data_IF_209611358499
#
_entry.id   IF_209611358499
#
_cell.length_a   1.000
_cell.length_b   1.000
_cell.length_c   1.000
_cell.angle_alpha   90.00
_cell.angle_beta   90.00
_cell.angle_gamma   90.00
#
_symmetry.space_group_name_H-M   'P 1'
#
loop_
_entity.id
_entity.type
_entity.pdbx_description
1 polymer ?
#
# COMPACT_ATOMS: atom_id res chain seq x y z
N UNK A 1 -9.27 18.81 22.96
CA UNK A 1 -8.94 17.33 23.08
C UNK A 1 -9.37 16.92 21.91
N UNK A 2 -7.90 16.62 21.12
CA UNK A 2 -8.17 16.46 19.67
C UNK A 2 -8.89 15.03 19.51
N UNK A 3 -9.87 14.82 18.75
CA UNK A 3 -10.79 13.67 19.01
C UNK A 3 -9.47 13.27 17.70
N UNK A 4 -9.19 11.80 18.25
CA UNK A 4 -8.78 10.52 17.37
C UNK A 4 -9.86 10.05 16.54
N UNK A 5 -8.93 9.68 15.31
CA UNK A 5 -10.09 8.81 14.08
C UNK A 5 -9.76 7.24 15.04
N UNK A 6 -11.15 6.42 14.92
CA UNK A 6 -10.46 5.04 14.96
C UNK A 6 -10.60 4.28 14.31
N UNK A 7 -9.43 3.41 14.33
CA UNK A 7 -8.74 2.64 13.18
C UNK A 7 -9.63 1.02 14.21
N UNK A 8 -10.19 0.39 13.41
CA UNK A 8 -10.50 -1.41 14.08
C UNK A 8 -9.44 -2.34 13.66
N UNK A 9 -8.89 -2.14 12.44
CA UNK A 9 -7.60 -3.51 11.98
C UNK A 9 -6.80 -2.82 12.40
N UNK A 10 -5.82 -3.79 13.08
CA UNK A 10 -4.29 -3.74 13.29
C UNK A 10 -3.60 -3.63 11.88
N UNK A 11 -2.90 -2.27 11.96
CA UNK A 11 -1.94 -1.56 11.08
C UNK A 11 -0.62 -2.13 11.33
N UNK A 12 0.19 -2.51 10.31
CA UNK A 12 1.38 -3.50 10.10
C UNK A 12 1.82 -2.11 9.89
N UNK A 13 3.70 -1.70 10.72
CA UNK A 13 4.50 -0.91 10.53
C UNK A 13 5.78 -1.36 10.81
N UNK A 14 7.37 -0.79 9.95
CA UNK A 14 8.48 -1.22 10.30
C UNK A 14 9.20 -0.40 11.41
N UNK A 15 8.76 0.70 11.92
CA UNK A 15 9.39 1.23 13.34
C UNK A 15 8.27 2.23 13.89
N UNK A 16 9.23 1.90 14.73
CA UNK A 16 8.52 3.09 16.21
C UNK A 16 8.00 4.22 15.93
N UNK A 17 8.58 4.70 15.03
CA UNK A 17 8.79 5.90 15.06
C UNK A 17 7.53 6.23 13.87
N UNK A 18 6.99 5.11 13.19
CA UNK A 18 5.77 5.21 12.33
C UNK A 18 4.70 4.78 13.25
N UNK A 19 4.69 4.10 14.31
CA UNK A 19 3.55 3.89 15.33
C UNK A 19 3.42 5.27 16.03
N UNK A 20 4.93 6.10 16.22
CA UNK A 20 4.10 7.37 16.69
C UNK A 20 3.43 7.94 16.09
N UNK A 21 3.56 8.46 14.61
CA UNK A 21 3.12 9.20 13.87
C UNK A 21 1.65 9.14 13.79
N UNK A 22 1.35 7.46 13.92
CA UNK A 22 -0.27 7.40 13.39
C UNK A 22 -0.92 7.08 14.66
N UNK A 23 -0.29 7.01 15.88
CA UNK A 23 -0.96 7.34 17.05
C UNK A 23 -1.18 8.83 17.53
N UNK A 24 -0.44 9.96 16.86
CA UNK A 24 -0.95 11.13 16.83
C UNK A 24 -2.29 11.29 16.52
N UNK A 25 -2.81 10.81 15.56
CA UNK A 25 -4.21 11.14 15.04
C UNK A 25 -4.98 10.19 14.92
N UNK A 26 -4.57 8.54 15.08
CA UNK A 26 -5.87 7.72 15.24
C UNK A 26 -5.66 7.06 16.74
N UNK A 27 -6.64 6.46 17.04
CA UNK A 27 -6.94 5.35 17.64
C UNK A 27 -6.29 4.42 17.52
N UNK A 28 -5.25 3.35 17.27
CA UNK A 28 -5.53 2.25 16.52
C UNK A 28 -4.29 1.70 16.81
N UNK A 29 -4.94 -0.05 16.98
CA UNK A 29 -3.86 -0.92 17.19
C UNK A 29 -2.47 -1.34 16.42
N UNK A 30 -0.96 -1.30 16.81
CA UNK A 30 -0.11 -0.88 15.70
C UNK A 30 0.69 -2.64 16.22
N UNK A 31 1.49 -3.28 15.28
CA UNK A 31 1.82 -4.36 15.15
C UNK A 31 3.44 -3.94 14.43
N UNK A 32 4.24 -3.55 15.32
CA UNK A 32 6.15 -2.84 14.86
C UNK A 32 6.53 -4.51 14.22
N UNK A 33 6.90 -4.53 13.03
CA UNK A 33 8.33 -5.58 12.71
C UNK A 33 9.49 -5.28 13.21
N UNK A 34 10.38 -5.75 13.46
CA UNK A 34 11.37 -5.70 14.00
C UNK A 34 12.31 -4.83 12.51
N UNK A 35 12.61 -3.70 12.03
CA UNK A 35 13.00 -3.21 10.74
C UNK A 35 12.71 -4.58 10.25
N UNK A 36 14.02 -4.47 8.87
CA UNK A 36 13.80 -4.99 7.30
C UNK A 36 13.55 -6.71 7.43
N UNK A 37 13.74 -7.04 8.93
CA UNK A 37 13.57 -9.01 9.40
C UNK A 37 11.93 -9.27 10.02
N UNK A 38 11.36 -9.62 9.03
CA UNK A 38 10.35 -10.51 9.60
C UNK A 38 10.45 -11.87 9.46
N UNK A 39 10.33 -12.38 10.46
CA UNK A 39 10.34 -14.03 10.79
C UNK A 39 9.12 -14.79 10.22
N UNK A 40 8.81 -16.26 10.46
CA UNK A 40 7.67 -17.17 10.17
C UNK A 40 6.73 -16.82 10.91
N UNK A 41 7.26 -16.62 12.17
CA UNK A 41 6.32 -16.56 13.53
C UNK A 41 5.92 -15.15 13.43
N UNK A 42 6.35 -14.36 12.86
CA UNK A 42 5.52 -12.73 12.86
C UNK A 42 4.50 -13.10 11.82
N UNK A 43 4.44 -13.87 10.26
CA UNK A 43 3.57 -13.95 9.43
C UNK A 43 2.63 -14.51 10.20
N UNK A 44 2.94 -15.81 10.88
CA UNK A 44 1.51 -16.17 12.00
C UNK A 44 1.26 -15.33 12.52
N UNK A 45 1.56 -14.46 13.58
CA UNK A 45 0.99 -13.75 14.29
C UNK A 45 0.38 -12.56 13.20
N UNK A 46 0.85 -12.17 12.26
CA UNK A 46 -0.10 -11.42 11.23
C UNK A 46 -1.20 -12.02 10.74
N UNK A 47 -1.36 -13.39 10.25
CA UNK A 47 -2.33 -14.39 9.48
C UNK A 47 -3.37 -14.43 10.59
N UNK A 48 -2.94 -14.33 11.93
CA UNK A 48 -4.13 -14.60 13.19
C UNK A 48 -4.75 -12.91 13.65
N UNK A 49 -3.93 -12.52 13.20
CA UNK A 49 -4.71 -11.16 14.15
C UNK A 49 -5.05 -10.49 12.39
N UNK A 50 -5.08 -10.88 11.63
CA UNK A 50 -5.96 -10.90 10.18
C UNK A 50 -7.02 -11.55 10.12
N UNK A 51 -7.20 -12.41 10.80
CA UNK A 51 -8.47 -13.39 10.77
C UNK A 51 -9.31 -13.07 11.94
N UNK A 52 -9.07 -12.49 13.05
CA UNK A 52 -9.36 -12.01 14.27
C UNK A 52 -10.31 -10.61 14.06
N UNK A 53 -9.62 -9.38 13.33
CA UNK A 53 -9.55 -7.80 13.44
C UNK A 53 -9.38 -7.51 11.71
N UNK A 54 -9.36 -8.16 10.98
CA UNK A 54 -8.36 -7.54 9.73
C UNK A 54 -6.95 -6.91 10.20
N UNK A 55 -6.19 -7.42 9.23
CA UNK A 55 -4.49 -5.79 8.72
C UNK A 55 -4.61 -5.36 8.22
N UNK A 56 -4.35 -4.12 8.19
CA UNK A 56 -3.49 -3.22 7.09
C UNK A 56 -2.11 -3.14 6.85
N UNK A 57 -1.01 -3.59 6.37
CA UNK A 57 0.27 -3.13 6.25
C UNK A 57 0.29 -1.87 5.18
N UNK A 58 1.36 -1.30 6.63
CA UNK A 58 1.30 -0.20 6.33
C UNK A 58 2.91 0.53 6.19
N UNK A 59 3.64 0.03 5.37
CA UNK A 59 5.27 0.03 5.43
C UNK A 59 5.76 1.19 4.37
N UNK A 60 7.19 1.51 4.79
CA UNK A 60 7.42 2.64 3.57
C UNK A 60 7.84 2.87 2.21
N UNK A 61 7.21 3.28 1.56
CA UNK A 61 8.27 3.42 0.03
C UNK A 61 9.10 3.41 -0.61
N UNK A 62 10.13 2.26 0.64
CA UNK A 62 11.80 1.96 -0.02
C UNK A 62 11.73 0.45 -0.11
N UNK A 63 12.96 -0.23 0.06
CA UNK A 63 13.14 -0.88 -0.89
C UNK A 63 13.06 -2.39 0.43
N UNK A 64 12.98 -1.78 1.59
CA UNK A 64 13.39 -2.78 3.10
C UNK A 64 11.22 -3.40 3.34
N UNK A 65 10.39 -1.75 2.65
CA UNK A 65 8.79 -2.05 3.40
C UNK A 65 8.57 -2.87 1.86
N UNK A 66 9.16 -2.23 0.55
CA UNK A 66 8.31 -3.08 -0.41
C UNK A 66 8.65 -4.97 -0.28
N UNK A 67 9.58 -5.51 0.48
CA UNK A 67 10.23 -6.69 0.95
C UNK A 67 9.45 -6.86 2.09
N UNK A 68 9.12 -6.41 3.10
CA UNK A 68 8.20 -7.05 4.14
C UNK A 68 6.93 -7.33 3.54
N UNK A 69 6.56 -6.00 2.37
CA UNK A 69 5.17 -6.38 2.42
C UNK A 69 5.21 -7.36 1.42
N UNK A 70 5.64 -7.91 0.26
CA UNK A 70 5.81 -9.41 -0.46
C UNK A 70 5.85 -10.36 0.48
N UNK A 71 6.70 -10.33 1.18
CA UNK A 71 6.38 -11.66 2.25
C UNK A 71 4.83 -11.74 2.87
N UNK A 72 4.25 -10.58 3.74
CA UNK A 72 3.42 -10.97 3.78
C UNK A 72 2.12 -10.67 3.09
N UNK A 73 2.27 -10.32 2.24
CA UNK A 73 1.35 -10.28 0.68
C UNK A 73 1.46 -12.34 0.78
N UNK A 74 2.62 -13.15 0.41
CA UNK A 74 2.64 -14.44 0.50
C UNK A 74 2.02 -14.94 1.58
N UNK A 75 2.23 -14.58 2.89
CA UNK A 75 1.86 -15.48 3.89
C UNK A 75 0.64 -15.05 4.50
N UNK A 76 -0.29 -14.05 4.06
CA UNK A 76 -1.56 -13.57 4.24
C UNK A 76 -2.30 -12.75 3.24
N UNK A 77 -2.47 -13.63 2.44
CA UNK A 77 -3.17 -12.94 0.84
C UNK A 77 -4.33 -12.40 1.46
N UNK A 78 -4.98 -12.15 2.48
CA UNK A 78 -6.03 -12.03 2.67
C UNK A 78 -5.98 -10.27 3.66
N UNK A 79 -4.49 -10.00 3.81
CA UNK A 79 -4.12 -8.85 4.74
C UNK A 79 -4.36 -7.87 3.52
N UNK A 80 -5.08 -6.38 4.33
CA UNK A 80 -4.64 -5.04 3.21
C UNK A 80 -3.97 -4.41 3.50
N UNK A 81 -3.53 -3.46 2.46
CA UNK A 81 -1.98 -3.15 2.26
C UNK A 81 -2.74 -1.02 1.80
N UNK A 82 -1.90 -0.69 2.63
CA UNK A 82 -2.02 0.97 2.46
C UNK A 82 -0.87 1.12 2.15
N UNK A 83 -0.63 2.40 1.08
CA UNK A 83 0.51 2.97 0.62
C UNK A 83 0.70 4.71 0.48
N UNK A 84 1.86 5.01 0.86
CA UNK A 84 2.39 6.03 0.59
C UNK A 84 3.03 6.34 -0.71
N UNK A 85 2.74 7.69 -1.07
CA UNK A 85 3.27 8.55 -2.40
C UNK A 85 4.69 8.26 -1.84
N UNK A 86 6.04 8.42 -2.84
CA UNK A 86 7.38 8.89 -2.31
C UNK A 86 7.54 10.17 -1.91
N UNK A 87 6.71 10.97 -2.76
CA UNK A 87 6.55 12.40 -2.19
C UNK A 87 5.63 12.93 -0.55
N UNK A 88 5.09 12.13 -0.39
CA UNK A 88 3.85 12.19 0.83
C UNK A 88 4.98 11.36 2.03
N UNK A 89 5.99 10.64 1.47
CA UNK A 89 7.09 10.24 2.76
C UNK A 89 8.39 10.76 2.91
N UNK A 90 8.30 11.84 2.03
CA UNK A 90 9.79 12.74 2.24
C UNK A 90 9.89 13.90 3.54
N UNK A 91 10.88 14.00 4.66
CA UNK A 91 10.80 14.93 5.27
C UNK A 91 10.57 15.98 4.80
N UNK A 92 9.74 16.83 5.54
CA UNK A 92 9.63 18.10 4.89
C UNK A 92 10.41 19.31 5.40
N UNK A 93 11.46 18.92 6.06
CA UNK A 93 13.04 19.55 6.09
C UNK A 93 13.84 19.02 5.33
N UNK A 94 15.14 19.61 4.48
CA UNK A 94 16.25 19.16 3.92
C UNK A 94 16.98 18.57 5.12
N UNK A 95 17.18 19.23 6.40
CA UNK A 95 17.47 19.46 7.41
C UNK A 95 17.21 17.63 8.08
N UNK A 96 16.59 17.10 8.18
CA UNK A 96 16.18 15.95 8.61
C UNK A 96 16.23 14.43 8.25
N UNK A 97 17.55 14.27 6.62
CA UNK A 97 17.74 13.99 6.44
C UNK A 97 17.12 13.19 4.98
N UNK A 98 17.30 11.88 4.18
CA UNK A 98 17.03 11.90 3.46
C UNK A 98 15.89 10.48 3.28
N UNK A 99 15.51 9.94 4.51
CA UNK A 99 14.77 9.04 4.54
C UNK A 99 13.33 9.27 3.92
N UNK A 100 12.66 8.20 3.73
CA UNK A 100 11.66 7.75 3.45
C UNK A 100 10.44 6.95 4.27
N UNK A 101 9.44 7.77 4.51
CA UNK A 101 9.10 6.48 5.98
C UNK A 101 7.55 7.58 5.68
N UNK A 102 6.71 6.07 6.70
CA UNK A 102 5.26 7.11 7.35
C UNK A 102 5.32 7.93 8.49
N UNK A 103 6.22 7.65 9.11
CA UNK A 103 6.86 8.42 10.05
C UNK A 103 6.91 10.19 9.63
N UNK A 104 6.94 10.46 8.41
CA UNK A 104 7.16 11.81 7.85
C UNK A 104 6.01 12.41 6.88
N UNK A 105 5.05 11.44 6.53
CA UNK A 105 3.21 11.50 6.01
C UNK A 105 3.39 12.32 7.20
N UNK A 106 2.35 13.63 6.75
CA UNK A 106 1.08 14.37 7.50
C UNK A 106 -0.33 13.72 6.93
N UNK A 107 -1.14 14.61 8.13
CA UNK A 107 -2.57 13.45 8.41
C UNK A 107 -3.67 13.40 7.48
N UNK A 108 -3.44 14.45 6.51
CA UNK A 108 -3.76 14.36 5.10
C UNK A 108 -3.55 13.25 4.44
N UNK A 109 -2.11 12.75 4.13
CA UNK A 109 -1.07 11.82 3.25
C UNK A 109 -2.16 10.55 3.63
N UNK A 110 -1.89 10.46 5.39
CA UNK A 110 -2.11 9.03 6.22
C UNK A 110 -3.44 9.15 5.88
N UNK A 111 -4.67 9.46 6.07
CA UNK A 111 -6.10 9.88 5.82
C UNK A 111 -6.42 9.72 4.20
N UNK A 112 -5.56 9.98 3.68
CA UNK A 112 -5.98 9.47 2.27
C UNK A 112 -5.71 8.12 2.04
N UNK A 113 -4.47 7.34 2.68
CA UNK A 113 -3.61 6.52 2.60
C UNK A 113 -4.59 5.22 2.88
N UNK A 114 -5.31 5.45 3.96
CA UNK A 114 -6.06 4.69 4.71
C UNK A 114 -7.61 4.19 4.49
N UNK A 115 -8.36 5.50 4.00
CA UNK A 115 -9.68 5.61 3.98
C UNK A 115 -10.00 4.91 3.04
N UNK A 116 -9.04 4.52 1.59
CA UNK A 116 -9.24 3.77 0.63
C UNK A 116 -9.04 2.25 0.95
N UNK A 117 -8.47 2.06 2.19
CA UNK A 117 -8.27 0.66 2.73
C UNK A 117 -9.62 0.12 3.26
N UNK A 118 -10.10 0.84 4.78
CA UNK A 118 -11.12 1.36 5.33
C UNK A 118 -12.35 0.95 4.99
N UNK A 119 -12.37 1.63 3.99
CA UNK A 119 -14.10 1.25 3.16
C UNK A 119 -14.13 0.14 2.28
N UNK A 120 -13.00 -0.50 2.01
CA UNK A 120 -13.28 -1.72 0.82
C UNK A 120 -13.90 -3.15 2.15
N UNK A 121 -14.55 -2.66 3.51
CA UNK A 121 -14.88 -3.69 4.50
C UNK A 121 -16.54 -4.29 3.76
N UNK A 122 -16.99 -3.29 2.92
CA UNK A 122 -18.26 -3.52 2.61
C UNK A 122 -19.10 -4.10 1.42
N UNK A 123 -18.02 -4.33 0.32
CA UNK A 123 -18.48 -4.76 -1.07
C UNK A 123 -17.53 -6.51 -1.20
N UNK A 124 -18.28 -7.07 -1.39
CA UNK A 124 -17.99 -8.43 -1.70
C UNK A 124 -17.84 -8.56 -3.32
N UNK A 125 -16.04 -8.62 -3.70
CA UNK A 125 -16.27 -8.91 -5.03
C UNK A 125 -17.31 -8.94 -6.41
N UNK A 126 -16.22 -7.94 -7.31
CA UNK A 126 -16.43 -8.02 -8.63
C UNK A 126 -14.91 -7.63 -9.52
N UNK A 127 -13.77 -8.38 -9.16
CA UNK A 127 -13.09 -8.43 -9.65
C UNK A 127 -12.87 -8.53 -11.54
N UNK A 128 -12.94 -7.57 -12.49
CA UNK A 128 -13.30 -7.69 -13.59
C UNK A 128 -12.37 -7.62 -14.44
N UNK A 129 -10.94 -7.74 -14.17
CA UNK A 129 -9.17 -6.81 -15.08
C UNK A 129 -9.06 -8.86 -15.22
N UNK A 130 -8.55 -8.86 -16.44
CA UNK A 130 -7.85 -9.91 -17.21
C UNK A 130 -7.03 -9.42 -17.52
N UNK A 131 -5.48 -10.53 -18.00
CA UNK A 131 -4.28 -10.82 -18.56
C UNK A 131 -4.41 -9.59 -19.89
N UNK A 132 -5.59 -10.06 -20.66
CA UNK A 132 -5.55 -9.32 -21.78
C UNK A 132 -5.47 -7.83 -21.99
N UNK A 133 -6.66 -7.44 -21.03
CA UNK A 133 -6.14 -5.81 -20.42
C UNK A 133 -5.47 -5.22 -20.24
N UNK A 134 -4.52 -6.26 -19.62
CA UNK A 134 -3.53 -5.26 -18.96
C UNK A 134 -2.07 -5.61 -20.29
N UNK A 135 -2.65 -6.09 -21.27
CA UNK A 135 -1.68 -5.95 -22.39
C UNK A 135 -2.08 -4.79 -23.43
N UNK A 136 -3.87 -5.17 -23.64
CA UNK A 136 -4.57 -3.94 -24.21
C UNK A 136 -4.19 -2.11 -23.78
N UNK A 137 -4.04 -2.00 -22.45
CA UNK A 137 -3.53 -1.00 -22.12
C UNK A 137 -1.90 -0.59 -21.83
N UNK A 138 -0.91 -1.42 -22.55
CA UNK A 138 0.32 -1.54 -22.58
C UNK A 138 1.01 -1.48 -21.27
N UNK A 139 0.38 -1.57 -20.41
CA UNK A 139 1.05 -2.20 -18.56
C UNK A 139 2.11 -3.64 -18.59
N UNK A 140 1.72 -4.60 -20.02
CA UNK A 140 2.59 -5.53 -20.35
C UNK A 140 2.62 -5.43 -21.85
N UNK A 141 3.89 -6.19 -22.01
CA UNK A 141 4.52 -6.19 -23.64
C UNK A 141 4.55 -4.83 -24.58
N UNK A 142 4.78 -3.85 -24.00
CA UNK A 142 4.87 -2.33 -24.76
C UNK A 142 6.47 -2.22 -24.14
N UNK A 143 6.79 -1.66 -24.63
CA UNK A 143 8.55 -0.87 -24.41
C UNK A 143 8.36 -0.25 -23.51
N UNK A 144 7.31 0.89 -23.25
CA UNK A 144 7.14 1.77 -21.90
C UNK A 144 6.41 0.85 -20.78
N UNK A 145 6.18 -0.19 -21.34
CA UNK A 145 5.20 -1.27 -19.98
C UNK A 145 5.72 -0.69 -18.31
N UNK A 146 7.15 -0.87 -17.75
CA UNK A 146 8.16 -0.45 -16.82
C UNK A 146 7.12 0.77 -16.01
N UNK A 147 6.99 2.10 -17.34
CA UNK A 147 7.00 3.40 -16.54
C UNK A 147 5.39 3.32 -16.54
N UNK A 148 4.33 2.94 -17.82
CA UNK A 148 3.16 2.59 -17.00
C UNK A 148 2.82 1.84 -16.00
N UNK A 149 3.80 1.05 -15.57
CA UNK A 149 3.39 0.21 -14.26
C UNK A 149 3.93 1.65 -13.21
N UNK A 150 4.74 1.75 -13.07
CA UNK A 150 4.93 3.17 -11.79
C UNK A 150 4.21 4.46 -11.94
N UNK A 151 3.43 4.56 -13.04
CA UNK A 151 2.44 5.32 -13.09
C UNK A 151 1.14 5.41 -12.98
N UNK A 152 0.81 4.08 -12.73
CA UNK A 152 -0.20 3.46 -12.12
C UNK A 152 -0.43 2.68 -11.06
N UNK A 153 0.86 2.94 -10.68
CA UNK A 153 1.12 2.28 -8.99
C UNK A 153 1.19 3.25 -8.12
N UNK A 154 1.59 4.52 -8.74
CA UNK A 154 1.59 6.00 -8.02
C UNK A 154 -0.35 6.34 -8.23
N UNK A 155 -0.78 6.44 -9.43
CA UNK A 155 -2.21 6.73 -9.44
C UNK A 155 -3.24 5.97 -8.85
N UNK A 156 -3.10 4.87 -8.79
CA UNK A 156 -3.81 4.10 -7.85
C UNK A 156 -3.34 3.55 -6.36
N UNK A 157 -2.06 4.49 -6.27
CA UNK A 157 -1.51 3.91 -4.52
C UNK A 157 -1.29 2.81 -4.27
N UNK A 158 -0.90 1.68 -5.22
CA UNK A 158 -0.81 0.27 -4.94
C UNK A 158 1.13 -0.08 -5.43
N UNK A 159 1.02 1.11 -5.15
CA UNK A 159 2.99 1.05 -5.21
C UNK A 159 3.23 0.37 -6.65
N UNK A 160 4.77 -0.13 -6.56
CA UNK A 160 5.17 -0.21 -7.97
C UNK A 160 4.62 -2.25 -8.08
N UNK A 161 4.83 -3.02 -8.91
CA UNK A 161 4.36 -4.16 -9.48
C UNK A 161 5.49 -4.51 -10.56
N UNK A 162 5.98 -5.78 -10.44
CA UNK A 162 6.50 -6.40 -12.05
C UNK A 162 4.85 -6.71 -12.81
N UNK A 163 4.84 -6.51 -14.16
CA UNK A 163 4.50 -7.00 -15.06
C UNK A 163 3.40 -8.26 -14.33
N UNK A 164 3.66 -10.08 -13.88
CA UNK A 164 3.71 -11.12 -13.06
C UNK A 164 3.18 -10.61 -11.93
N UNK A 165 3.13 -9.54 -11.09
CA UNK A 165 2.21 -9.37 -9.89
C UNK A 165 1.42 -8.45 -10.03
N UNK A 166 1.66 -7.51 -11.06
CA UNK A 166 0.41 -7.04 -11.09
C UNK A 166 -1.02 -6.95 -11.53
N UNK A 167 -1.45 -8.13 -12.01
CA UNK A 167 -2.66 -8.45 -11.87
C UNK A 167 -3.27 -9.06 -10.49
N UNK A 168 -2.22 -9.75 -10.00
CA UNK A 168 -2.49 -10.33 -8.78
C UNK A 168 -2.44 -9.14 -7.48
N UNK A 169 -1.64 -7.86 -7.65
CA UNK A 169 -2.02 -6.92 -7.15
C UNK A 169 -3.46 -6.14 -7.06
N UNK A 170 -3.81 -6.29 -8.64
CA UNK A 170 -5.08 -5.70 -9.05
C UNK A 170 -6.19 -5.96 -8.08
N UNK A 171 -6.15 -7.22 -8.11
CA UNK A 171 -7.07 -8.57 -7.45
C UNK A 171 -7.06 -8.65 -6.16
N UNK A 172 -5.57 -7.98 -5.60
CA UNK A 172 -5.58 -8.54 -4.09
C UNK A 172 -6.01 -6.82 -3.56
N UNK A 173 -6.50 -5.50 -4.32
CA UNK A 173 -6.98 -4.35 -4.32
C UNK A 173 -8.09 -4.17 -4.07
N UNK A 174 -8.95 -4.99 -4.95
CA UNK A 174 -10.21 -4.91 -5.23
C UNK A 174 -10.28 -3.71 -6.39
N UNK A 175 -9.31 -3.36 -7.41
CA UNK A 175 -9.51 -2.56 -8.18
C UNK A 175 -10.09 -2.77 -9.47
N UNK A 176 -11.06 -2.02 -9.76
CA UNK A 176 -12.20 -2.65 -10.98
C UNK A 176 -10.89 -2.20 -12.10
N UNK A 177 -11.18 -2.40 -13.42
CA UNK A 177 -11.13 -2.29 -14.71
C UNK A 177 -11.44 -0.53 -14.80
N UNK A 178 -12.11 -0.22 -14.81
CA UNK A 178 -12.72 1.64 -14.85
C UNK A 178 -11.90 2.30 -13.56
N UNK A 179 -11.45 1.89 -12.73
CA UNK A 179 -10.31 3.04 -12.35
C UNK A 179 -9.12 2.66 -12.71
N UNK A 180 -8.32 1.60 -13.01
CA UNK A 180 -7.50 1.25 -14.27
C UNK A 180 -7.28 2.01 -15.28
N UNK A 181 -8.51 1.77 -16.33
CA UNK A 181 -8.63 2.83 -17.39
C UNK A 181 -8.46 4.42 -17.25
N UNK A 182 -9.56 4.81 -15.73
CA UNK A 182 -9.38 6.44 -15.72
C UNK A 182 -8.02 6.78 -15.27
N UNK A 183 -7.58 6.46 -14.26
CA UNK A 183 -5.98 6.47 -14.22
C UNK A 183 -4.88 6.35 -15.59
N UNK A 184 -5.15 5.99 -15.74
CA UNK A 184 -4.29 5.37 -17.62
C UNK A 184 -4.77 6.19 -18.43
N UNK A 185 -6.03 6.61 -18.92
CA UNK A 185 -6.36 7.97 -19.30
C UNK A 185 -5.62 9.23 -19.20
N UNK A 186 -4.94 9.59 -18.40
CA UNK A 186 -4.11 10.35 -18.23
C UNK A 186 -2.74 10.42 -18.46
N UNK A 187 -2.25 9.17 -18.97
CA UNK A 187 -1.21 8.98 -19.46
C UNK A 187 -0.66 9.23 -20.28
N UNK A 188 0.86 9.94 -20.55
CA UNK A 188 1.12 11.12 -21.49
C UNK A 188 2.73 9.94 -21.66
N UNK A 189 2.56 9.40 -23.30
CA UNK A 189 3.94 8.45 -23.17
C UNK A 189 4.96 10.19 -23.31
N UNK A 190 5.88 10.22 -22.28
CA UNK A 190 6.84 11.25 -22.50
C UNK A 190 8.06 10.78 -23.70
N UNK A 191 7.85 11.09 -24.69
CA UNK A 191 8.72 10.52 -26.21
C UNK A 191 10.57 10.60 -25.48
#
# INVERSE_FOLDING_TARGET
>A
MTEKLKIHEVIVVEGKDDTANLQRFYDVDIYETKGSAITDEDLERIDRLNKLRGVIVFTDPDYNGERIRKLIMGAVPTARHAFLHRHEARPRSKSKGRSLGVEHASFEDLQKALSQVTQSFDDESYFDIGQTDLIRLGLLLAADSRKRREYLGEGLRIGYSNGKQLLKRLKLFGITLSEVEDVMSSYQAEQ
#
